data_IF_976379811700
#
_entry.id   IF_976379811700
#
_cell.length_a   1.000
_cell.length_b   1.000
_cell.length_c   1.000
_cell.angle_alpha   90.00
_cell.angle_beta   90.00
_cell.angle_gamma   90.00
#
_symmetry.space_group_name_H-M   'P 1'
#
loop_
_entity.id
_entity.type
_entity.pdbx_description
1 polymer ?
#
# COMPACT_ATOMS: atom_id res chain seq x y z
N UNK A 1 1.93 -30.97 -21.17
CA UNK A 1 0.65 -30.61 -21.35
C UNK A 1 0.90 -29.29 -21.07
N UNK A 2 1.50 -28.06 -21.63
CA UNK A 2 1.35 -26.37 -21.30
C UNK A 2 0.36 -26.15 -21.43
N UNK A 3 -0.03 -25.50 -20.79
CA UNK A 3 -1.22 -24.64 -20.29
C UNK A 3 -0.54 -23.01 -20.09
N UNK A 4 -1.05 -22.73 -21.10
CA UNK A 4 -0.62 -21.44 -21.75
C UNK A 4 -1.97 -20.41 -21.22
N UNK A 5 -2.02 -19.94 -19.81
CA UNK A 5 -2.65 -19.01 -19.37
C UNK A 5 -2.65 -17.12 -19.47
N UNK A 6 -3.07 -16.97 -20.37
CA UNK A 6 -3.47 -15.82 -21.14
C UNK A 6 -4.00 -14.75 -19.72
N UNK A 7 -2.89 -13.77 -19.65
CA UNK A 7 -3.39 -12.94 -18.73
C UNK A 7 -4.13 -11.78 -19.05
N UNK A 8 -5.27 -11.29 -18.40
CA UNK A 8 -6.34 -10.82 -18.52
C UNK A 8 -5.73 -9.53 -17.80
N UNK A 9 -5.53 -8.11 -18.86
CA UNK A 9 -5.15 -7.37 -17.66
C UNK A 9 -6.07 -6.40 -17.02
N UNK A 10 -6.37 -6.04 -16.05
CA UNK A 10 -6.81 -5.11 -15.16
C UNK A 10 -7.56 -5.76 -14.09
N UNK A 11 -6.33 -6.40 -12.98
CA UNK A 11 -6.72 -6.62 -11.55
C UNK A 11 -5.40 -5.38 -11.18
N UNK A 12 -5.40 -4.55 -10.64
CA UNK A 12 -4.52 -3.66 -10.22
C UNK A 12 -3.93 -4.80 -8.28
N UNK A 13 -3.01 -4.83 -8.53
CA UNK A 13 -1.96 -5.33 -7.29
C UNK A 13 -2.54 -5.26 -5.57
N UNK A 14 -4.00 -4.44 -5.85
CA UNK A 14 -4.69 -3.53 -4.67
C UNK A 14 -5.71 -4.70 -3.64
N UNK A 15 -6.20 -5.65 -4.68
CA UNK A 15 -7.55 -6.48 -4.08
C UNK A 15 -5.92 -7.64 -3.10
N UNK A 16 -6.48 -8.35 -1.99
CA UNK A 16 -6.20 -9.59 -1.41
C UNK A 16 -6.54 -10.99 -1.58
N UNK A 17 -7.37 -10.79 -2.39
CA UNK A 17 -8.17 -11.98 -3.51
C UNK A 17 -7.80 -11.73 -4.78
N UNK A 18 -6.87 -12.82 -5.28
CA UNK A 18 -6.69 -13.31 -6.67
C UNK A 18 -7.84 -14.10 -7.53
N UNK A 19 -9.10 -13.78 -8.10
CA UNK A 19 -9.51 -15.12 -8.10
C UNK A 19 -9.19 -15.93 -9.27
N UNK A 20 -7.82 -15.03 -10.19
CA UNK A 20 -7.49 -15.80 -11.34
C UNK A 20 -6.09 -17.03 -10.74
N UNK A 21 -5.77 -16.30 -9.76
CA UNK A 21 -4.34 -17.22 -9.25
C UNK A 21 -5.20 -18.27 -8.24
N UNK A 22 -6.21 -17.64 -7.44
CA UNK A 22 -6.77 -19.15 -6.66
C UNK A 22 -7.40 -20.07 -8.12
N UNK A 23 -8.04 -20.03 -8.73
CA UNK A 23 -8.47 -20.77 -10.21
C UNK A 23 -7.15 -21.57 -10.63
N UNK A 24 -5.71 -21.03 -10.35
CA UNK A 24 -4.68 -21.38 -11.29
C UNK A 24 -4.07 -22.31 -10.08
N UNK A 25 -4.31 -22.44 -8.80
CA UNK A 25 -3.57 -23.34 -8.04
C UNK A 25 -5.22 -24.41 -7.91
N UNK A 26 -6.07 -24.15 -7.70
CA UNK A 26 -6.89 -25.60 -7.96
C UNK A 26 -6.75 -26.58 -9.14
N UNK A 27 -6.31 -26.34 -10.20
CA UNK A 27 -5.97 -26.89 -11.27
C UNK A 27 -4.74 -27.73 -11.41
N UNK A 28 -3.53 -27.23 -10.74
CA UNK A 28 -2.17 -27.66 -10.13
C UNK A 28 -2.24 -28.39 -9.83
N UNK A 29 -1.48 -29.76 -10.13
CA UNK A 29 -1.08 -31.13 -9.76
C UNK A 29 0.64 -31.20 -9.10
N UNK A 30 0.48 -32.37 -8.49
CA UNK A 30 1.62 -32.99 -8.36
C UNK A 30 2.87 -32.89 -9.68
N UNK A 31 3.93 -32.08 -9.60
CA UNK A 31 4.67 -31.70 -10.89
C UNK A 31 4.49 -31.28 -12.29
N UNK A 32 3.12 -30.13 -11.75
CA UNK A 32 3.44 -28.92 -12.78
C UNK A 32 4.37 -28.04 -11.61
N UNK A 33 4.10 -26.96 -13.20
CA UNK A 33 5.21 -25.71 -12.92
C UNK A 33 4.55 -24.74 -13.34
N UNK A 34 4.22 -23.94 -12.32
CA UNK A 34 3.26 -22.34 -12.14
C UNK A 34 4.28 -21.23 -13.35
N UNK A 35 4.03 -21.07 -13.56
CA UNK A 35 5.01 -20.23 -14.49
C UNK A 35 4.60 -18.45 -14.56
N UNK A 36 5.21 -17.80 -14.28
CA UNK A 36 4.86 -16.44 -13.84
C UNK A 36 5.88 -15.53 -14.80
N UNK A 37 4.88 -14.41 -15.44
CA UNK A 37 5.72 -13.47 -15.92
C UNK A 37 6.40 -12.32 -15.11
N UNK A 38 6.27 -11.73 -14.23
CA UNK A 38 7.19 -11.26 -13.10
C UNK A 38 6.40 -11.19 -11.72
N UNK A 39 7.26 -11.49 -10.51
CA UNK A 39 7.30 -11.49 -9.16
C UNK A 39 6.10 -10.78 -8.85
N UNK A 40 6.23 -9.08 -9.22
CA UNK A 40 5.71 -7.83 -8.39
C UNK A 40 4.02 -8.13 -8.67
N UNK A 41 3.67 -9.30 -9.67
CA UNK A 41 2.19 -9.91 -9.64
C UNK A 41 1.77 -11.00 -8.48
N UNK A 42 2.21 -10.77 -7.97
CA UNK A 42 2.27 -12.28 -7.02
C UNK A 42 2.30 -11.83 -5.70
N UNK A 43 2.82 -10.95 -5.14
CA UNK A 43 3.09 -10.83 -3.82
C UNK A 43 3.38 -9.22 -3.66
N UNK A 44 2.55 -8.60 -2.53
CA UNK A 44 3.02 -7.11 -2.07
C UNK A 44 3.86 -7.16 -0.96
N UNK A 45 4.45 -8.66 -0.56
CA UNK A 45 5.63 -8.76 0.64
C UNK A 45 6.15 -9.70 -0.04
N UNK A 46 7.50 -9.80 -0.11
CA UNK A 46 8.43 -10.80 -0.09
C UNK A 46 8.39 -11.80 0.37
N UNK A 47 7.82 -11.62 2.06
CA UNK A 47 7.42 -12.54 2.78
C UNK A 47 6.45 -13.70 2.38
N UNK A 48 5.25 -12.78 1.68
CA UNK A 48 4.07 -13.68 1.21
C UNK A 48 4.60 -14.49 0.40
N UNK A 49 5.48 -14.05 -0.88
CA UNK A 49 5.78 -14.69 -1.83
C UNK A 49 6.95 -15.63 -1.51
N UNK A 50 7.97 -15.88 -0.43
CA UNK A 50 8.42 -16.96 0.15
C UNK A 50 7.78 -18.33 0.73
N UNK A 51 7.02 -17.27 1.47
CA UNK A 51 5.54 -18.12 1.86
C UNK A 51 4.91 -18.97 1.13
N UNK A 52 4.65 -18.48 0.11
CA UNK A 52 3.31 -19.04 -1.39
C UNK A 52 4.96 -20.40 -1.76
N UNK A 53 5.85 -19.89 -2.57
CA UNK A 53 7.10 -20.72 -2.93
C UNK A 53 7.17 -21.86 -1.79
N UNK A 54 7.37 -21.95 -0.52
CA UNK A 54 7.31 -22.99 0.32
C UNK A 54 6.02 -23.71 0.03
N UNK A 55 4.74 -23.63 0.07
CA UNK A 55 3.79 -23.89 -0.22
C UNK A 55 3.81 -25.04 -1.34
N UNK A 56 3.89 -24.23 -2.59
CA UNK A 56 4.12 -25.07 -3.62
C UNK A 56 4.94 -25.98 -4.19
N UNK A 57 6.32 -25.88 -3.11
CA UNK A 57 7.39 -27.04 -3.07
C UNK A 57 6.35 -27.90 -2.49
N UNK A 58 5.77 -28.23 -0.73
CA UNK A 58 5.14 -29.09 -0.47
C UNK A 58 4.39 -29.65 -1.25
N UNK A 59 3.57 -29.13 -1.85
CA UNK A 59 2.70 -29.83 -3.00
C UNK A 59 3.38 -30.21 -4.21
N UNK A 60 4.84 -29.96 -4.34
CA UNK A 60 5.51 -31.03 -5.95
C UNK A 60 5.50 -30.44 -6.48
N UNK A 61 4.89 -28.79 -6.83
CA UNK A 61 4.93 -27.76 -7.92
C UNK A 61 5.71 -26.82 -7.91
N UNK A 62 6.51 -26.76 -9.06
CA UNK A 62 7.27 -25.89 -9.36
C UNK A 62 7.03 -24.81 -9.18
N UNK A 63 8.11 -23.71 -9.16
CA UNK A 63 7.82 -22.27 -9.71
C UNK A 63 8.80 -21.66 -10.58
N UNK A 64 8.39 -20.54 -11.71
CA UNK A 64 9.46 -20.40 -12.65
C UNK A 64 9.14 -18.78 -12.80
N UNK A 65 9.92 -17.65 -12.54
CA UNK A 65 9.40 -16.70 -13.36
C UNK A 65 10.35 -16.33 -14.53
N UNK A 66 10.13 -15.42 -15.93
CA UNK A 66 10.22 -15.66 -17.09
C UNK A 66 11.11 -14.17 -16.82
N UNK A 67 10.67 -13.43 -16.21
CA UNK A 67 11.45 -11.53 -16.40
C UNK A 67 12.52 -11.67 -15.35
N UNK A 68 12.18 -12.38 -14.41
CA UNK A 68 13.44 -12.51 -13.09
C UNK A 68 14.58 -13.73 -13.16
N UNK A 69 14.12 -14.15 -14.50
CA UNK A 69 15.05 -15.71 -14.54
C UNK A 69 15.28 -16.93 -13.20
N UNK A 70 14.37 -16.85 -12.27
CA UNK A 70 14.29 -17.64 -11.18
C UNK A 70 13.39 -18.28 -11.50
N UNK A 71 14.08 -19.84 -11.25
CA UNK A 71 13.45 -20.97 -11.14
C UNK A 71 13.52 -21.85 -9.73
N UNK A 72 12.40 -21.39 -8.88
CA UNK A 72 12.72 -22.62 -7.77
C UNK A 72 13.08 -24.09 -7.64
N UNK A 73 12.64 -24.48 -9.26
CA UNK A 73 12.49 -26.06 -9.44
C UNK A 73 14.05 -26.87 -8.29
N UNK A 74 15.43 -25.70 -8.68
CA UNK A 74 16.68 -26.56 -7.97
C UNK A 74 16.41 -26.15 -7.18
N UNK A 75 17.51 -26.46 -6.01
CA UNK A 75 17.93 -26.17 -4.63
C UNK A 75 18.71 -24.97 -4.80
N UNK A 76 19.69 -24.43 -5.88
CA UNK A 76 20.14 -23.42 -6.25
C UNK A 76 19.25 -21.85 -6.29
N UNK A 77 18.06 -22.24 -7.59
CA UNK A 77 17.87 -21.10 -7.48
C UNK A 77 16.62 -20.98 -6.65
N UNK A 78 16.23 -22.00 -5.45
CA UNK A 78 15.60 -21.26 -4.32
C UNK A 78 16.29 -20.68 -3.15
N UNK A 79 17.61 -20.94 -3.16
CA UNK A 79 18.73 -20.17 -2.51
C UNK A 79 18.94 -18.82 -2.93
N UNK A 80 19.16 -19.05 -4.33
CA UNK A 80 19.54 -17.25 -5.49
C UNK A 80 18.21 -16.70 -4.53
N UNK A 81 17.32 -17.27 -4.59
CA UNK A 81 15.76 -16.72 -4.64
C UNK A 81 15.60 -16.02 -3.12
N UNK A 82 15.94 -16.54 -2.06
CA UNK A 82 15.85 -16.24 -0.83
C UNK A 82 17.01 -15.02 -0.32
N UNK A 83 17.94 -15.38 -1.00
CA UNK A 83 19.59 -14.34 -1.18
C UNK A 83 18.33 -12.90 -1.45
N UNK A 84 18.23 -12.90 -2.90
CA UNK A 84 17.26 -11.63 -2.98
C UNK A 84 16.55 -11.08 -2.51
N UNK A 85 15.50 -12.30 -2.23
CA UNK A 85 14.37 -11.80 -1.39
C UNK A 85 14.48 -10.63 0.18
N UNK A 86 15.96 -11.59 0.49
CA UNK A 86 16.56 -10.95 2.09
C UNK A 86 16.95 -9.88 1.98
N UNK A 87 17.97 -9.38 0.28
CA UNK A 87 18.27 -8.15 0.18
C UNK A 87 17.44 -7.21 0.07
N UNK A 88 16.40 -7.48 -0.97
CA UNK A 88 15.45 -6.40 -1.25
C UNK A 88 14.39 -6.21 0.26
N UNK A 89 14.16 -7.09 1.43
CA UNK A 89 13.93 -6.50 2.28
C UNK A 89 14.41 -5.72 2.93
N UNK A 90 15.88 -5.67 3.07
CA UNK A 90 16.64 -4.88 3.81
C UNK A 90 16.46 -3.49 3.17
N UNK A 91 16.71 -3.46 1.77
CA UNK A 91 16.59 -1.89 0.99
C UNK A 91 15.21 -1.34 1.53
N UNK A 92 14.41 -2.04 1.63
CA UNK A 92 13.67 -1.91 1.92
C UNK A 92 13.33 -0.82 3.17
N UNK A 93 13.73 -1.85 4.35
CA UNK A 93 14.02 -1.92 5.84
C UNK A 93 14.92 -0.35 5.98
N UNK A 94 15.93 -0.15 5.37
CA UNK A 94 16.86 1.16 5.09
C UNK A 94 16.14 2.30 4.62
N UNK A 95 15.04 1.77 3.02
CA UNK A 95 14.47 3.73 3.10
C UNK A 95 13.29 3.82 3.93
N UNK A 96 13.17 2.89 4.88
CA UNK A 96 12.26 3.06 5.86
C UNK A 96 12.48 4.18 6.86
N UNK A 97 13.66 3.20 7.28
CA UNK A 97 14.65 4.01 8.51
C UNK A 97 15.07 5.93 7.63
N UNK A 98 15.64 5.71 6.65
CA UNK A 98 15.88 6.97 6.32
C UNK A 98 14.79 7.88 6.04
N UNK A 99 13.65 7.50 5.68
CA UNK A 99 12.21 8.27 5.37
C UNK A 99 11.80 8.51 6.88
N UNK A 100 11.84 7.84 7.64
CA UNK A 100 11.52 8.04 9.65
C UNK A 100 12.51 9.40 10.26
N UNK A 101 13.80 9.36 9.95
CA UNK A 101 15.41 10.15 10.45
C UNK A 101 15.01 11.85 9.36
N UNK A 102 14.43 11.58 8.47
CA UNK A 102 14.22 12.98 7.46
C UNK A 102 12.57 13.69 8.26
N UNK A 103 11.65 12.67 8.67
CA UNK A 103 10.19 13.03 9.00
C UNK A 103 10.73 13.78 10.50
N UNK A 104 11.79 13.08 11.21
CA UNK A 104 11.91 13.45 12.53
C UNK A 104 12.60 14.86 12.61
N UNK A 105 14.37 15.15 11.45
CA UNK A 105 14.54 15.95 11.68
C UNK A 105 13.92 17.49 10.66
N UNK A 106 12.80 17.21 9.82
CA UNK A 106 11.71 18.13 9.47
C UNK A 106 10.92 18.43 10.65
N UNK A 107 10.30 17.66 11.45
CA UNK A 107 9.98 18.19 12.97
C UNK A 107 10.47 18.82 13.92
N UNK A 108 11.79 18.43 13.96
CA UNK A 108 12.61 19.28 14.88
C UNK A 108 12.93 20.54 14.26
N UNK A 109 12.85 20.89 13.12
CA UNK A 109 13.48 21.95 12.28
C UNK A 109 11.82 22.85 12.16
N UNK A 110 10.47 22.39 13.02
CA UNK A 110 9.50 23.38 13.16
C UNK A 110 8.71 22.92 11.72
N UNK A 111 8.81 21.93 10.58
CA UNK A 111 7.96 21.82 9.47
C UNK A 111 7.26 20.21 9.94
N UNK A 112 6.02 20.30 10.62
CA UNK A 112 5.68 18.81 10.73
C UNK A 112 5.27 18.46 9.51
N UNK A 113 5.23 17.27 9.27
CA UNK A 113 4.89 16.15 7.97
C UNK A 113 3.57 16.21 7.97
N UNK A 114 2.66 16.11 6.96
CA UNK A 114 1.22 15.99 6.80
C UNK A 114 0.39 17.03 6.18
N UNK A 115 -0.55 17.08 6.22
CA UNK A 115 -1.12 18.05 5.11
C UNK A 115 -1.54 19.28 6.19
N UNK A 116 -0.93 20.49 5.37
CA UNK A 116 -1.72 21.69 5.67
C UNK A 116 -3.02 22.27 6.37
N UNK A 117 -2.98 22.96 7.72
CA UNK A 117 -4.24 22.93 8.33
C UNK A 117 -4.69 24.32 7.60
N UNK A 118 -6.48 23.96 7.05
CA UNK A 118 -6.96 24.90 6.49
C UNK A 118 -7.63 25.73 7.26
N UNK A 119 -7.81 25.61 8.43
CA UNK A 119 -8.20 26.92 9.45
C UNK A 119 -7.05 27.10 9.97
N UNK A 120 -7.09 28.64 9.51
CA UNK A 120 -6.40 29.51 10.41
C UNK A 120 -6.32 30.62 11.82
N UNK A 121 -6.09 31.28 12.25
CA UNK A 121 -6.35 31.66 13.09
C UNK A 121 -7.35 33.09 13.04
N UNK A 122 -7.02 33.40 11.54
CA UNK A 122 -7.36 34.71 10.62
C UNK A 122 -8.79 34.11 10.46
N UNK A 123 -8.89 32.46 10.14
CA UNK A 123 -10.29 32.61 9.39
C UNK A 123 -11.17 32.01 11.19
N UNK A 124 -10.56 31.06 11.47
CA UNK A 124 -11.49 31.44 13.11
C UNK A 124 -11.99 32.66 13.74
N UNK A 125 -10.95 33.71 13.46
CA UNK A 125 -11.39 34.93 13.91
C UNK A 125 -12.49 35.22 13.47
N UNK A 126 -12.51 35.31 12.06
CA UNK A 126 -13.51 35.78 10.99
C UNK A 126 -14.61 35.23 11.09
N UNK A 127 -14.62 33.85 11.32
CA UNK A 127 -15.86 32.94 11.83
C UNK A 127 -16.86 32.85 12.90
N UNK A 128 -15.79 33.37 13.90
CA UNK A 128 -16.41 33.59 15.45
C UNK A 128 -17.17 35.18 15.23
N UNK A 129 -16.82 36.14 14.61
CA UNK A 129 -17.14 37.14 13.95
C UNK A 129 -18.51 37.19 13.28
N UNK A 130 -18.53 36.38 12.42
CA UNK A 130 -20.06 36.07 11.31
C UNK A 130 -21.12 35.32 12.47
N UNK A 131 -20.25 34.39 12.82
CA UNK A 131 -21.22 33.51 14.11
C UNK A 131 -22.07 34.34 14.74
N UNK A 132 -21.31 35.39 15.26
CA UNK A 132 -21.80 36.22 16.34
C UNK A 132 -22.95 37.27 15.91
N UNK A 133 -22.91 37.62 14.79
CA UNK A 133 -23.65 38.85 13.92
C UNK A 133 -24.97 37.62 13.35
N UNK A 134 -25.34 36.17 14.31
CA UNK A 134 -26.08 35.40 13.72
C UNK A 134 -26.15 34.91 11.98
N UNK A 135 -24.98 34.71 11.35
CA UNK A 135 -24.83 33.92 10.16
C UNK A 135 -25.00 32.82 9.94
N UNK A 136 -25.78 31.94 9.15
CA UNK A 136 -25.86 30.53 9.82
C UNK A 136 -24.98 29.86 9.75
N UNK A 137 -24.57 28.64 10.21
CA UNK A 137 -23.21 27.88 10.53
C UNK A 137 -22.78 27.07 8.75
N UNK A 138 -23.45 27.29 7.77
CA UNK A 138 -23.73 26.78 6.32
C UNK A 138 -23.20 27.98 5.68
N UNK A 139 -23.33 29.10 5.18
CA UNK A 139 -22.98 30.33 4.92
C UNK A 139 -21.23 30.78 5.44
N UNK A 140 -21.38 30.51 6.62
CA UNK A 140 -19.91 30.98 7.53
C UNK A 140 -19.06 29.97 7.23
N UNK A 141 -18.95 28.70 7.12
CA UNK A 141 -18.09 27.46 6.17
C UNK A 141 -18.34 28.03 4.69
N UNK A 142 -19.12 28.21 3.78
CA UNK A 142 -18.39 28.84 2.37
C UNK A 142 -17.91 29.80 2.28
N UNK A 143 -18.08 31.06 3.49
CA UNK A 143 -17.77 32.36 3.14
C UNK A 143 -16.16 31.82 3.66
N UNK A 144 -15.91 31.40 4.84
CA UNK A 144 -14.29 31.10 4.99
C UNK A 144 -13.98 29.59 4.42
N UNK A 145 -13.98 29.42 3.02
CA UNK A 145 -13.92 28.13 2.21
C UNK A 145 -13.69 27.02 3.13
N UNK A 146 -14.47 26.66 4.16
CA UNK A 146 -14.10 25.15 4.41
C UNK A 146 -15.36 24.65 4.84
N UNK A 147 -15.49 23.35 4.99
CA UNK A 147 -16.50 22.45 5.16
C UNK A 147 -17.34 22.39 6.41
N UNK A 148 -18.59 22.44 6.42
CA UNK A 148 -19.09 22.50 7.52
C UNK A 148 -18.46 21.58 9.06
N UNK A 149 -18.47 20.55 8.70
CA UNK A 149 -17.51 19.49 9.54
C UNK A 149 -16.00 20.19 10.21
N UNK A 150 -15.39 20.48 8.95
CA UNK A 150 -14.19 21.35 9.58
C UNK A 150 -14.93 22.70 10.58
N UNK A 151 -15.55 23.33 10.19
CA UNK A 151 -16.35 24.43 10.84
C UNK A 151 -16.45 23.85 12.17
N UNK A 152 -17.17 23.22 12.49
CA UNK A 152 -17.62 22.72 13.99
C UNK A 152 -16.48 21.82 14.61
N UNK A 153 -15.56 21.30 14.02
CA UNK A 153 -14.17 20.77 14.82
C UNK A 153 -13.73 21.74 15.26
N UNK A 154 -13.54 23.14 15.21
CA UNK A 154 -12.77 24.13 15.82
C UNK A 154 -13.80 24.95 16.47
N UNK A 155 -14.84 25.43 15.97
CA UNK A 155 -16.23 25.95 16.72
C UNK A 155 -17.02 24.96 17.05
N UNK A 156 -16.91 24.36 18.07
CA UNK A 156 -18.16 23.49 18.48
C UNK A 156 -19.72 24.51 18.92
N UNK A 157 -20.51 24.01 18.91
CA UNK A 157 -21.94 24.34 19.06
C UNK A 157 -22.09 24.58 20.49
N UNK A 158 -21.54 24.25 21.68
CA UNK A 158 -21.53 24.48 22.90
C UNK A 158 -21.19 25.71 23.38
N UNK A 159 -20.25 26.65 22.49
CA UNK A 159 -19.88 27.51 22.90
C UNK A 159 -21.05 29.18 23.14
N UNK A 160 -22.36 28.58 22.98
CA UNK A 160 -23.27 29.53 22.61
C UNK A 160 -23.64 29.89 24.43
#
# INVERSE_FOLDING_TARGET
>A
MFSEFTSCPTISGAKASRPGLDQALEHLRDGDTLVVWKLDRLGRSVKNLIAFTDQLEHAGIGFRSLTDQIDTTTPAGRFFFHVMASLAQMERELTIERTRAGLEAARKNGRPPGRKRLMTDRKIAAARQLLARGTSAADVAHNVGVSIPTLYRWIPATDR
#
